data_IF_865050770364
#
_entry.id   IF_865050770364
#
_cell.length_a   1.000
_cell.length_b   1.000
_cell.length_c   1.000
_cell.angle_alpha   90.00
_cell.angle_beta   90.00
_cell.angle_gamma   90.00
#
_symmetry.space_group_name_H-M   'P 1'
#
loop_
_entity.id
_entity.type
_entity.pdbx_description
1 polymer ?
#
# COMPACT_ATOMS: atom_id res chain seq x y z
N UNK A 1 22.81 31.90 -20.46
CA UNK A 1 22.28 30.29 -20.19
C UNK A 1 20.78 30.66 -19.70
N UNK A 2 19.74 30.00 -19.98
CA UNK A 2 18.66 29.86 -19.35
C UNK A 2 18.55 29.22 -18.43
N UNK A 3 19.05 29.19 -17.22
CA UNK A 3 18.15 28.17 -15.94
C UNK A 3 16.73 27.96 -16.36
N UNK A 4 16.60 26.76 -16.78
CA UNK A 4 14.70 26.62 -16.14
C UNK A 4 14.95 26.29 -15.48
N UNK A 5 13.96 26.94 -14.45
CA UNK A 5 13.73 26.69 -12.68
C UNK A 5 13.29 25.17 -12.73
N UNK A 6 14.21 24.38 -11.25
CA UNK A 6 13.76 23.12 -11.22
C UNK A 6 12.06 22.78 -10.89
N UNK A 7 11.93 22.06 -11.80
CA UNK A 7 10.17 21.55 -11.32
C UNK A 7 10.47 20.76 -9.57
N UNK A 8 9.45 21.10 -9.21
CA UNK A 8 9.06 20.79 -7.81
C UNK A 8 7.82 19.49 -8.15
N UNK A 9 7.31 18.67 -7.06
CA UNK A 9 6.22 18.18 -7.05
C UNK A 9 5.26 19.22 -6.36
N UNK A 10 4.12 19.04 -6.81
CA UNK A 10 2.91 19.90 -6.52
C UNK A 10 2.46 18.72 -5.43
N UNK A 11 2.65 18.88 -4.25
CA UNK A 11 2.47 17.58 -3.49
C UNK A 11 0.63 18.16 -3.30
N UNK A 12 0.08 19.34 -2.94
CA UNK A 12 -1.52 19.34 -3.04
C UNK A 12 -1.94 18.60 -4.23
N UNK A 13 -1.79 19.21 -5.23
CA UNK A 13 -2.29 18.22 -6.50
C UNK A 13 -2.02 17.16 -6.57
N UNK A 14 -0.59 16.74 -6.31
CA UNK A 14 -0.73 14.91 -6.11
C UNK A 14 -1.81 14.43 -5.00
N UNK A 15 -2.00 15.45 -3.89
CA UNK A 15 -2.62 14.99 -3.12
C UNK A 15 -4.24 14.22 -3.05
N UNK A 16 -4.94 15.52 -4.18
CA UNK A 16 -5.71 15.50 -5.22
C UNK A 16 -6.18 14.62 -5.58
N UNK A 17 -5.43 14.50 -6.52
CA UNK A 17 -5.29 13.43 -7.54
C UNK A 17 -5.91 12.37 -7.29
N UNK A 18 -4.87 11.44 -5.93
CA UNK A 18 -4.32 10.59 -5.74
C UNK A 18 -5.85 10.32 -5.01
N UNK A 19 -6.49 11.16 -3.89
CA UNK A 19 -7.77 11.09 -3.47
C UNK A 19 -8.96 10.84 -4.43
N UNK A 20 -8.86 11.95 -5.29
CA UNK A 20 -10.19 11.82 -6.37
C UNK A 20 -10.06 10.13 -7.34
N UNK A 21 -9.01 9.93 -7.50
CA UNK A 21 -8.71 8.84 -8.01
C UNK A 21 -9.25 7.47 -6.87
N UNK A 22 -9.15 7.38 -5.87
CA UNK A 22 -9.23 6.08 -4.94
C UNK A 22 -10.78 6.06 -4.84
N UNK A 23 -11.63 7.58 -4.63
CA UNK A 23 -12.48 7.73 -4.51
C UNK A 23 -13.39 7.13 -5.44
N UNK A 24 -13.03 7.19 -6.85
CA UNK A 24 -14.14 6.90 -8.20
C UNK A 24 -13.67 5.13 -7.84
N UNK A 25 -12.44 4.58 -7.37
CA UNK A 25 -12.17 3.23 -7.26
C UNK A 25 -13.29 2.73 -6.11
N UNK A 26 -13.23 3.18 -4.83
CA UNK A 26 -14.62 3.26 -3.85
C UNK A 26 -16.33 2.97 -4.69
N UNK A 27 -16.03 3.60 -5.08
CA UNK A 27 -17.93 3.96 -5.68
C UNK A 27 -18.18 3.68 -7.03
N UNK A 28 -17.09 3.26 -7.87
CA UNK A 28 -17.10 2.81 -9.16
C UNK A 28 -16.21 1.72 -9.82
N UNK A 29 -16.11 0.22 -8.72
CA UNK A 29 -14.70 -0.38 -8.91
C UNK A 29 -14.88 -0.42 -10.34
N UNK A 30 -15.92 -0.87 -11.16
CA UNK A 30 -16.08 -1.73 -12.64
C UNK A 30 -15.92 -0.65 -13.46
N UNK A 31 -15.27 0.50 -13.50
CA UNK A 31 -14.74 1.32 -14.43
C UNK A 31 -13.40 0.85 -14.49
N UNK A 32 -13.05 1.36 -15.57
CA UNK A 32 -12.00 1.35 -16.31
C UNK A 32 -10.78 2.83 -15.55
N UNK A 33 -9.91 1.97 -15.55
CA UNK A 33 -8.81 2.85 -14.32
C UNK A 33 -7.50 2.27 -14.90
N UNK A 34 -6.15 2.54 -15.04
CA UNK A 34 -4.90 2.83 -15.71
C UNK A 34 -4.08 1.92 -14.65
N UNK A 35 -4.70 1.16 -13.97
CA UNK A 35 -4.47 -0.30 -13.20
C UNK A 35 -5.45 -1.01 -12.95
N UNK A 36 -5.36 -2.24 -12.79
CA UNK A 36 -6.55 -3.84 -12.70
C UNK A 36 -6.84 -3.36 -10.96
N UNK A 37 -8.16 -3.58 -11.19
CA UNK A 37 -8.94 -3.67 -9.67
C UNK A 37 -9.49 -5.52 -9.53
N UNK A 38 -10.24 -5.61 -8.35
CA UNK A 38 -10.64 -6.77 -8.30
C UNK A 38 -10.22 -8.14 -8.49
N UNK A 39 -11.50 -9.15 -8.08
CA UNK A 39 -10.76 -10.53 -7.45
C UNK A 39 -9.63 -11.08 -8.66
N UNK A 40 -10.01 -11.12 -10.05
CA UNK A 40 -9.23 -11.57 -11.03
C UNK A 40 -7.42 -10.51 -10.90
N UNK A 41 -7.39 -9.79 -10.19
CA UNK A 41 -6.41 -9.33 -10.09
C UNK A 41 -5.89 -9.97 -8.83
N UNK A 42 -6.63 -9.97 -7.19
CA UNK A 42 -5.77 -10.11 -6.22
C UNK A 42 -5.49 -11.95 -6.36
N UNK A 43 -6.43 -12.57 -7.67
CA UNK A 43 -6.18 -14.07 -7.58
C UNK A 43 -4.89 -14.22 -8.30
N UNK A 44 -4.47 -13.34 -9.49
CA UNK A 44 -3.33 -13.44 -10.27
C UNK A 44 -2.20 -12.55 -9.59
N UNK A 45 -2.41 -12.00 -8.46
CA UNK A 45 -1.03 -11.42 -7.72
C UNK A 45 -1.45 -13.17 -6.46
N UNK A 46 -1.41 -14.02 -6.41
CA UNK A 46 -1.87 -15.47 -5.37
C UNK A 46 -2.22 -14.91 -4.27
N UNK A 47 -3.42 -14.32 -4.40
CA UNK A 47 -4.47 -14.52 -3.06
C UNK A 47 -5.11 -15.58 -3.07
N UNK A 48 -5.03 -16.62 -2.16
CA UNK A 48 -5.90 -17.82 -2.06
C UNK A 48 -7.96 -17.40 -2.43
N UNK A 49 -8.18 -18.33 -3.68
CA UNK A 49 -9.64 -17.88 -3.70
C UNK A 49 -10.35 -18.10 -2.45
N UNK A 50 -10.04 -19.59 -1.61
CA UNK A 50 -10.33 -19.98 -0.84
C UNK A 50 -10.53 -18.54 0.80
N UNK A 51 -9.60 -18.03 0.46
CA UNK A 51 -9.53 -16.83 1.77
C UNK A 51 -10.38 -15.42 0.94
N UNK A 52 -10.08 -15.01 -0.41
CA UNK A 52 -11.19 -14.31 -0.74
C UNK A 52 -12.71 -14.81 -0.63
N UNK A 53 -13.30 -15.98 -0.59
CA UNK A 53 -14.36 -16.05 -0.51
C UNK A 53 -15.24 -15.97 0.92
N UNK A 54 -14.24 -15.82 1.85
CA UNK A 54 -14.75 -15.63 3.37
C UNK A 54 -14.55 -13.83 3.82
N UNK A 55 -14.43 -12.98 2.73
CA UNK A 55 -14.54 -11.74 2.68
C UNK A 55 -15.26 -10.87 2.46
N UNK A 56 -15.95 -9.67 2.70
CA UNK A 56 -16.86 -8.84 1.48
C UNK A 56 -16.46 -8.63 0.13
N UNK A 57 -17.38 -9.40 -0.83
CA UNK A 57 -16.83 -9.01 -1.83
C UNK A 57 -16.55 -7.60 -2.45
N UNK A 58 -17.00 -7.07 -2.02
CA UNK A 58 -17.40 -5.34 -2.82
C UNK A 58 -15.82 -4.82 -1.64
N UNK A 59 -15.12 -5.37 -1.00
CA UNK A 59 -14.25 -4.78 -0.34
C UNK A 59 -13.13 -5.54 -1.78
N UNK A 60 -13.49 -6.87 -2.33
CA UNK A 60 -12.45 -6.79 -3.12
C UNK A 60 -12.44 -6.40 -4.64
N UNK A 61 -13.76 -6.19 -5.05
CA UNK A 61 -13.89 -5.30 -6.40
C UNK A 61 -13.34 -4.04 -6.18
N UNK A 62 -13.07 -3.27 -5.56
CA UNK A 62 -11.84 -1.93 -5.41
C UNK A 62 -10.50 -2.39 -4.88
N UNK A 63 -10.08 -3.18 -4.80
CA UNK A 63 -8.76 -3.74 -4.82
C UNK A 63 -7.87 -3.27 -5.74
N UNK A 64 -6.87 -2.84 -5.85
CA UNK A 64 -5.86 -2.53 -6.34
C UNK A 64 -4.55 -2.66 -6.23
N UNK A 65 -4.23 -3.59 -5.21
CA UNK A 65 -2.90 -3.78 -4.61
C UNK A 65 -1.82 -4.37 -5.66
N UNK A 66 -0.84 -4.22 -5.64
CA UNK A 66 0.42 -4.49 -6.64
C UNK A 66 0.90 -5.89 -6.14
N UNK A 67 1.14 -6.29 -5.33
CA UNK A 67 1.49 -8.08 -4.81
C UNK A 67 0.58 -8.78 -3.97
N UNK A 68 1.10 -9.66 -3.54
CA UNK A 68 0.56 -10.48 -2.33
C UNK A 68 1.56 -10.50 -1.32
N UNK A 69 1.77 -10.61 -0.04
CA UNK A 69 2.64 -10.35 1.20
C UNK A 69 2.35 -11.32 2.34
N UNK A 70 0.88 -11.12 2.28
CA UNK A 70 0.50 -11.96 3.26
C UNK A 70 1.15 -13.64 3.95
N UNK A 71 1.69 -13.88 3.36
CA UNK A 71 2.62 -14.95 3.54
C UNK A 71 3.95 -14.85 4.59
N UNK A 72 4.22 -13.49 3.78
CA UNK A 72 5.03 -12.75 4.32
C UNK A 72 5.42 -12.02 5.89
N UNK A 73 3.74 -11.67 5.76
CA UNK A 73 3.02 -10.82 7.23
C UNK A 73 3.40 -12.14 8.37
N UNK A 74 2.95 -12.95 8.15
CA UNK A 74 2.98 -14.30 9.17
C UNK A 74 1.95 -14.08 10.24
N UNK A 75 0.87 -13.19 10.23
CA UNK A 75 -0.16 -12.98 11.43
C UNK A 75 -0.52 -14.30 11.86
N UNK A 76 -0.19 -14.19 13.11
CA UNK A 76 -0.16 -15.16 14.02
C UNK A 76 -2.35 -14.51 14.92
N UNK A 77 -2.53 -15.58 15.24
CA UNK A 77 -3.75 -15.27 16.20
C UNK A 77 -3.19 -14.12 17.18
N UNK A 78 -4.25 -13.52 17.88
CA UNK A 78 -4.00 -12.11 18.81
C UNK A 78 -3.07 -11.48 18.42
N UNK A 79 -2.79 -11.26 17.14
CA UNK A 79 -1.62 -10.08 16.61
C UNK A 79 -2.32 -8.49 16.42
N UNK A 80 -1.77 -7.52 16.43
CA UNK A 80 -2.13 -6.24 16.63
C UNK A 80 -1.51 -5.66 15.13
N UNK A 81 -2.77 -5.23 14.24
CA UNK A 81 -1.84 -5.77 12.87
C UNK A 81 -2.51 -3.94 12.16
N UNK A 82 -1.45 -3.17 11.84
CA UNK A 82 -1.95 -1.53 11.35
C UNK A 82 -1.40 -1.85 9.33
N UNK A 83 -2.73 -1.75 9.19
CA UNK A 83 -3.03 -1.51 7.38
C UNK A 83 -2.63 0.13 6.73
N UNK A 84 -1.83 0.24 6.31
CA UNK A 84 -1.60 1.58 5.78
C UNK A 84 -2.12 2.07 4.52
N UNK A 85 -3.13 2.43 4.39
CA UNK A 85 -3.39 2.53 2.36
C UNK A 85 -4.62 1.36 2.65
N UNK A 86 -5.45 1.44 3.57
CA UNK A 86 -6.53 0.09 3.49
C UNK A 86 -7.46 -0.16 2.22
N UNK A 87 -7.65 1.14 1.95
CA UNK A 87 -8.61 1.61 0.73
C UNK A 87 -10.40 0.78 1.50
N UNK A 88 -10.63 0.01 0.50
CA UNK A 88 -11.97 -0.72 0.91
C UNK A 88 -11.53 -2.31 1.86
N UNK A 89 -10.58 -2.22 2.83
CA UNK A 89 -10.73 -2.95 3.38
C UNK A 89 -10.12 -4.71 3.10
N UNK A 90 -9.98 -4.57 1.89
CA UNK A 90 -9.17 -6.51 1.47
C UNK A 90 -8.57 -6.85 2.21
N UNK A 91 -7.28 -6.68 2.14
CA UNK A 91 -6.34 -6.58 3.07
C UNK A 91 -6.39 -6.80 4.61
N UNK A 92 -6.86 -5.65 4.88
CA UNK A 92 -7.51 -5.41 6.36
C UNK A 92 -8.27 -6.91 6.79
N UNK A 93 -9.15 -7.26 6.21
CA UNK A 93 -10.34 -8.11 6.39
C UNK A 93 -9.29 -9.48 5.99
N UNK A 94 -8.81 -9.56 5.25
CA UNK A 94 -7.73 -11.17 5.47
C UNK A 94 -6.89 -10.90 6.33
N UNK A 95 -6.38 -9.98 7.13
CA UNK A 95 -5.42 -9.57 8.38
C UNK A 95 -5.95 -10.31 9.48
N UNK A 96 -7.78 -9.49 9.35
CA UNK A 96 -8.57 -9.82 10.63
C UNK A 96 -8.67 -11.51 11.07
N UNK A 97 -9.32 -12.03 10.06
CA UNK A 97 -9.61 -13.37 9.74
C UNK A 97 -8.33 -14.30 10.32
N UNK A 98 -6.53 -13.70 9.98
CA UNK A 98 -5.40 -14.33 10.63
C UNK A 98 -5.32 -14.40 11.86
N UNK A 99 -5.47 -12.64 12.12
CA UNK A 99 -5.49 -12.66 13.92
C UNK A 99 -6.05 -13.18 14.51
N UNK A 100 -7.23 -13.14 14.37
CA UNK A 100 -8.66 -14.06 14.96
C UNK A 100 -9.24 -13.06 15.76
N UNK A 101 -10.38 -13.60 16.60
CA UNK A 101 -10.94 -12.61 17.62
C UNK A 101 -10.33 -12.31 18.53
N UNK A 102 -8.95 -12.42 19.09
CA UNK A 102 -8.59 -11.65 20.09
C UNK A 102 -7.46 -10.94 19.73
N UNK A 103 -7.36 -11.10 18.01
CA UNK A 103 -6.35 -9.97 17.44
C UNK A 103 -7.70 -8.86 17.06
N UNK A 104 -6.35 -7.75 16.36
CA UNK A 104 -7.45 -6.38 15.92
C UNK A 104 -6.37 -5.86 14.97
N UNK A 105 -7.13 -4.92 13.99
CA UNK A 105 -7.00 -5.24 12.75
C UNK A 105 -7.42 -3.37 12.93
N UNK A 106 -6.10 -2.52 12.08
CA UNK A 106 -6.58 -0.80 12.73
C UNK A 106 -6.08 -0.38 10.72
N UNK A 107 -6.92 -0.51 10.01
CA UNK A 107 -6.96 0.31 8.74
C UNK A 107 -7.37 1.45 8.79
N UNK A 108 -5.68 2.49 7.79
CA UNK A 108 -5.92 3.65 8.22
C UNK A 108 -6.11 4.26 6.46
N UNK A 109 -6.64 5.15 6.28
CA UNK A 109 -6.85 5.65 4.74
C UNK A 109 -7.16 6.82 4.65
N UNK A 110 -6.75 7.89 3.48
CA UNK A 110 -6.94 9.41 3.66
C UNK A 110 -8.16 9.57 2.71
N UNK A 111 -9.03 8.46 2.26
CA UNK A 111 -9.99 8.59 1.27
C UNK A 111 -11.74 8.51 1.85
N UNK A 112 -12.11 9.80 2.39
CA UNK A 112 -13.44 9.13 3.10
C UNK A 112 -14.56 7.87 2.58
N UNK A 113 -14.50 7.87 1.54
CA UNK A 113 -15.19 7.24 0.38
C UNK A 113 -14.75 5.59 1.00
N UNK A 114 -13.51 5.16 0.85
CA UNK A 114 -12.96 4.38 0.83
C UNK A 114 -13.08 3.65 2.33
N UNK A 115 -13.35 4.22 3.59
CA UNK A 115 -12.97 4.07 4.79
C UNK A 115 -14.86 4.01 5.42
N UNK A 116 -15.45 4.91 4.89
CA UNK A 116 -16.98 4.91 4.39
C UNK A 116 -17.72 3.29 4.20
N UNK A 117 -16.94 2.66 3.34
CA UNK A 117 -17.14 1.39 2.66
C UNK A 117 -16.75 0.61 3.19
N UNK A 118 -15.51 -0.07 3.65
CA UNK A 118 -14.66 -0.83 4.43
C UNK A 118 -15.51 -1.31 5.87
N UNK A 119 -15.36 0.54 6.77
CA UNK A 119 -16.68 0.39 8.09
C UNK A 119 -17.91 -0.35 7.51
N UNK A 120 -18.43 0.46 6.09
CA UNK A 120 -20.17 -0.41 6.44
C UNK A 120 -20.20 -1.85 6.27
N UNK A 121 -18.88 -2.44 4.99
CA UNK A 121 -18.94 -3.58 5.02
C UNK A 121 -18.44 -5.00 6.16
N UNK A 122 -17.55 -4.19 6.62
CA UNK A 122 -16.99 -4.67 8.51
C UNK A 122 -18.32 -4.79 9.07
N UNK A 123 -19.43 -3.92 9.25
CA UNK A 123 -20.52 -4.02 10.08
C UNK A 123 -21.44 -5.07 9.14
N UNK A 124 -21.54 -5.22 7.99
CA UNK A 124 -22.37 -6.19 7.37
C UNK A 124 -21.94 -7.67 7.68
N UNK A 125 -20.85 -7.53 7.41
CA UNK A 125 -20.36 -9.21 7.59
C UNK A 125 -19.80 -9.75 8.97
N UNK A 126 -19.83 -8.37 10.15
CA UNK A 126 -19.65 -8.90 11.78
C UNK A 126 -18.42 -9.27 11.65
N UNK A 127 -17.62 -8.54 11.04
CA UNK A 127 -16.12 -8.06 11.49
C UNK A 127 -15.80 -7.13 12.86
N UNK A 128 -15.93 -7.72 13.59
CA UNK A 128 -15.60 -6.65 14.96
C UNK A 128 -14.31 -6.51 15.37
N UNK A 129 -12.77 -6.87 14.87
CA UNK A 129 -12.06 -6.97 15.17
C UNK A 129 -10.93 -6.26 13.97
N UNK A 130 -11.73 -5.42 13.00
CA UNK A 130 -11.05 -4.84 11.91
C UNK A 130 -11.86 -3.20 12.77
N UNK A 131 -11.21 -2.10 12.55
CA UNK A 131 -11.26 -0.82 12.05
C UNK A 131 -11.04 -0.13 11.67
N UNK A 132 -11.72 1.12 11.17
CA UNK A 132 -10.62 2.27 9.89
C UNK A 132 -10.95 3.41 10.50
N UNK A 133 -9.73 3.77 10.16
CA UNK A 133 -9.62 5.58 10.63
C UNK A 133 -8.89 6.34 9.48
N UNK A 134 -9.40 7.23 9.51
CA UNK A 134 -9.03 8.65 8.64
C UNK A 134 -7.63 9.11 9.09
N UNK A 135 -6.38 9.41 8.01
CA UNK A 135 -5.40 9.00 8.37
C UNK A 135 -4.90 9.43 7.65
N UNK A 136 -3.25 10.08 7.58
CA UNK A 136 -2.15 9.80 6.84
C UNK A 136 -1.24 8.24 6.64
N UNK A 137 -0.33 8.25 6.03
CA UNK A 137 0.18 6.94 6.14
C UNK A 137 1.51 7.17 7.13
N UNK A 138 2.23 9.17 6.35
CA UNK A 138 3.20 9.18 6.80
C UNK A 138 2.42 9.67 8.79
N UNK A 139 2.14 10.04 9.29
CA UNK A 139 1.31 9.52 10.69
C UNK A 139 -0.03 8.92 10.92
N UNK A 140 0.13 7.94 10.79
CA UNK A 140 -1.11 6.97 11.07
C UNK A 140 -1.68 7.86 12.90
N UNK A 141 -2.65 7.49 12.61
CA UNK A 141 -3.99 7.47 13.98
C UNK A 141 -3.24 6.53 15.07
N UNK A 142 -2.26 6.02 15.68
CA UNK A 142 -1.87 4.82 16.28
C UNK A 142 -1.12 4.99 17.24
N UNK A 143 -1.01 4.52 18.49
CA UNK A 143 0.05 4.98 19.69
C UNK A 143 1.51 4.09 18.90
N UNK A 144 2.64 4.09 19.71
CA UNK A 144 3.91 3.98 19.83
C UNK A 144 4.18 2.49 20.24
N UNK A 145 4.86 1.68 19.55
CA UNK A 145 4.96 0.28 20.02
C UNK A 145 3.61 0.16 20.34
N UNK A 146 2.93 -0.19 19.58
CA UNK A 146 1.41 -0.78 19.45
C UNK A 146 0.69 -1.85 18.60
N UNK A 147 1.54 -2.23 18.02
CA UNK A 147 1.50 -3.35 16.86
C UNK A 147 2.30 -4.11 16.20
N UNK A 148 2.10 -5.78 16.27
CA UNK A 148 3.07 -6.64 16.13
C UNK A 148 3.12 -6.49 14.41
N UNK A 149 2.28 -6.02 13.85
CA UNK A 149 2.94 -6.21 12.39
C UNK A 149 1.83 -4.90 11.62
N UNK A 150 2.91 -4.15 10.66
CA UNK A 150 2.32 -3.17 10.30
C UNK A 150 2.28 -3.71 8.33
N UNK A 151 1.32 -3.74 7.71
CA UNK A 151 0.48 -4.03 6.15
C UNK A 151 0.55 -2.97 5.07
N UNK A 152 1.18 -3.06 3.96
CA UNK A 152 0.92 -1.97 2.84
C UNK A 152 0.67 -2.72 1.44
N UNK A 153 -0.29 -1.87 0.64
CA UNK A 153 -0.07 -2.84 -0.44
C UNK A 153 -0.39 -1.74 -1.86
N UNK A 154 0.83 -0.84 -2.33
CA UNK A 154 1.04 -0.05 -3.24
C UNK A 154 0.54 1.28 -2.93
N UNK A 155 0.58 1.53 -1.61
CA UNK A 155 0.43 2.79 -1.17
C UNK A 155 1.41 3.56 -1.11
N UNK A 156 2.79 3.36 -0.53
CA UNK A 156 3.73 3.98 0.09
C UNK A 156 4.45 4.56 -1.26
N UNK A 157 4.68 4.29 -2.09
CA UNK A 157 5.16 4.74 -3.33
C UNK A 157 4.36 6.35 -3.72
N UNK A 158 3.09 5.96 -3.33
CA UNK A 158 2.13 7.56 -3.68
C UNK A 158 2.85 8.59 -2.85
N UNK A 159 3.49 8.03 -1.82
CA UNK A 159 3.25 9.30 -0.57
C UNK A 159 4.88 10.42 -1.30
N UNK A 160 5.26 11.16 -1.40
CA UNK A 160 6.01 11.94 -1.14
C UNK A 160 7.23 11.89 -0.11
N UNK A 161 7.16 11.36 0.73
CA UNK A 161 7.74 11.84 1.88
C UNK A 161 7.62 9.97 2.16
N UNK A 162 8.81 8.72 1.76
CA UNK A 162 9.15 8.05 1.60
C UNK A 162 9.48 7.39 3.30
N UNK A 163 10.31 8.51 3.54
CA UNK A 163 11.20 8.19 4.82
C UNK A 163 10.49 8.37 6.03
N UNK A 164 9.49 9.65 6.42
CA UNK A 164 8.63 9.45 6.94
C UNK A 164 7.46 8.65 6.97
N UNK A 165 7.26 7.91 6.19
CA UNK A 165 6.33 6.80 6.40
C UNK A 165 7.37 5.40 7.35
N UNK A 166 8.52 5.03 6.69
CA UNK A 166 8.99 4.13 7.70
C UNK A 166 9.48 4.58 9.11
N UNK A 167 9.84 5.86 9.00
CA UNK A 167 9.94 6.63 10.68
C UNK A 167 8.62 6.35 11.36
N UNK A 168 7.72 6.19 10.71
CA UNK A 168 6.04 6.15 11.21
C UNK A 168 5.77 4.55 11.64
N UNK A 169 6.43 3.70 10.79
CA UNK A 169 5.86 2.25 10.83
C UNK A 169 6.81 1.73 12.18
N UNK A 170 7.74 2.28 11.93
CA UNK A 170 8.98 1.75 12.95
C UNK A 170 8.51 2.50 14.34
N UNK A 171 8.39 3.48 14.46
CA UNK A 171 7.77 3.62 15.86
C UNK A 171 6.00 3.33 16.41
N UNK A 172 5.33 2.71 15.11
CA UNK A 172 3.73 2.34 15.59
C UNK A 172 4.44 0.56 15.91
N UNK A 173 5.40 0.34 15.09
CA UNK A 173 6.07 -1.60 15.61
C UNK A 173 6.40 -1.54 16.75
N UNK A 174 5.81 -2.65 17.80
CA UNK A 174 6.56 -3.19 19.26
C UNK A 174 7.77 -3.45 18.66
N UNK A 175 9.33 -3.64 19.34
CA UNK A 175 10.34 -4.48 19.22
C UNK A 175 10.01 -5.68 18.77
N UNK A 176 10.80 -6.66 18.09
CA UNK A 176 10.61 -7.56 17.14
C UNK A 176 9.44 -7.65 16.18
N UNK A 177 8.66 -6.87 16.03
CA UNK A 177 6.95 -6.34 15.20
C UNK A 177 8.15 -6.33 13.61
N UNK A 178 7.14 -6.58 13.03
CA UNK A 178 6.98 -6.49 11.18
C UNK A 178 6.62 -6.04 10.31
N UNK A 179 6.93 -5.70 9.20
CA UNK A 179 6.41 -4.98 8.33
C UNK A 179 6.91 -6.21 6.88
N UNK A 180 5.08 -6.06 6.66
CA UNK A 180 5.34 -6.60 5.14
C UNK A 180 4.16 -5.90 4.34
N UNK A 181 4.99 -5.62 3.16
CA UNK A 181 4.38 -4.73 1.94
C UNK A 181 4.41 -4.96 0.30
N UNK A 182 4.06 -4.74 -0.08
CA UNK A 182 3.82 -4.90 -1.70
C UNK A 182 3.70 -3.67 -2.24
N UNK A 183 4.90 -3.27 -3.00
CA UNK A 183 4.79 -1.34 -3.74
C UNK A 183 5.66 -1.62 -4.59
N UNK A 184 5.48 -0.76 -5.54
CA UNK A 184 6.20 0.08 -6.85
C UNK A 184 7.43 0.68 -6.92
N UNK A 185 8.56 -0.06 -6.95
CA UNK A 185 10.10 0.37 -7.54
C UNK A 185 10.79 0.19 -8.74
N UNK A 186 11.45 1.46 -8.62
CA UNK A 186 12.71 1.00 -9.84
C UNK A 186 13.96 0.90 -9.66
N UNK A 187 14.52 0.08 -10.76
CA UNK A 187 15.56 -0.10 -10.94
C UNK A 187 16.66 1.37 -10.95
N UNK A 188 16.29 2.20 -11.82
CA UNK A 188 17.18 3.08 -12.62
C UNK A 188 16.30 4.11 -11.72
N UNK A 189 17.04 5.50 -11.44
CA UNK A 189 16.47 6.79 -10.99
C UNK A 189 15.59 7.27 -12.00
N UNK A 190 14.29 7.59 -11.90
CA UNK A 190 13.18 8.28 -12.58
C UNK A 190 14.09 9.92 -12.85
N UNK A 191 13.71 10.44 -13.83
CA UNK A 191 14.19 12.22 -13.87
C UNK A 191 12.87 12.84 -13.46
N UNK A 192 13.20 13.99 -13.39
CA UNK A 192 12.73 14.71 -12.73
C UNK A 192 10.95 15.47 -13.51
N UNK A 193 11.56 14.88 -14.57
CA UNK A 193 9.91 15.19 -15.76
C UNK A 193 9.52 14.25 -15.22
N UNK A 194 9.49 13.01 -14.53
CA UNK A 194 8.46 11.92 -14.11
C UNK A 194 8.00 11.93 -12.65
N UNK A 195 9.19 12.62 -11.90
CA UNK A 195 9.12 12.03 -10.22
C UNK A 195 7.76 14.04 -9.79
N UNK A 196 8.23 14.99 -11.18
CA UNK A 196 7.28 15.78 -10.51
C UNK A 196 6.38 16.47 -11.60
N UNK A 197 5.67 14.80 -12.03
CA UNK A 197 4.08 14.83 -12.53
C UNK A 197 3.54 14.22 -11.88
N UNK A 198 2.70 14.40 -11.58
CA UNK A 198 1.29 14.10 -10.29
C UNK A 198 0.38 13.11 -10.73
N UNK A 199 0.21 13.47 -12.62
CA UNK A 199 -0.19 12.30 -12.96
C UNK A 199 0.11 11.44 -13.12
N UNK A 200 1.38 11.19 -13.32
CA UNK A 200 2.56 10.11 -13.09
C UNK A 200 2.62 9.21 -11.89
N UNK A 201 2.58 9.90 -10.97
CA UNK A 201 2.30 9.86 -9.91
C UNK A 201 1.26 8.76 -9.52
N UNK A 202 -0.18 9.27 -9.61
CA UNK A 202 -1.43 8.43 -9.05
C UNK A 202 -1.34 7.04 -10.46
N UNK A 203 -0.56 7.19 -11.20
CA UNK A 203 -0.27 6.04 -12.06
C UNK A 203 0.47 4.92 -11.60
N UNK A 204 1.12 5.24 -10.42
CA UNK A 204 1.99 4.66 -9.63
C UNK A 204 3.33 4.51 -10.33
N UNK A 205 3.58 5.33 -10.71
CA UNK A 205 4.62 5.45 -11.97
C UNK A 205 5.68 6.62 -11.27
N UNK A 206 5.30 8.04 -11.34
CA UNK A 206 6.18 8.97 -10.69
C UNK A 206 6.68 9.07 -9.31
N UNK A 207 6.12 8.56 -8.07
CA UNK A 207 6.34 7.70 -7.07
C UNK A 207 7.66 6.47 -6.85
N UNK A 208 7.55 6.07 -7.95
CA UNK A 208 8.37 4.43 -7.76
C UNK A 208 9.65 4.77 -7.42
N UNK A 209 10.27 4.75 -6.40
CA UNK A 209 11.69 5.33 -5.56
C UNK A 209 12.29 4.11 -6.38
N UNK A 210 13.57 4.35 -6.54
CA UNK A 210 14.90 3.73 -6.91
C UNK A 210 15.21 2.46 -5.42
N UNK A 211 15.31 1.40 -5.90
CA UNK A 211 15.20 0.17 -5.32
C UNK A 211 16.15 0.28 -4.10
N UNK A 212 17.86 0.73 -4.34
CA UNK A 212 18.55 0.51 -3.14
C UNK A 212 17.71 2.29 -2.57
N UNK A 213 17.76 3.14 -2.62
CA UNK A 213 17.02 4.30 -2.14
C UNK A 213 15.43 3.89 -1.14
N UNK A 214 15.20 3.05 -1.73
CA UNK A 214 13.67 2.35 -0.73
C UNK A 214 14.52 1.51 0.14
N UNK A 215 15.31 0.87 -0.01
CA UNK A 215 16.08 -0.07 0.75
C UNK A 215 16.96 0.83 2.16
N UNK A 216 17.86 2.15 1.59
CA UNK A 216 18.09 2.60 2.89
C UNK A 216 17.25 3.41 3.54
N UNK A 217 16.02 3.61 3.10
CA UNK A 217 14.95 4.65 3.14
C UNK A 217 14.39 3.86 4.42
N UNK A 218 13.87 2.52 4.55
CA UNK A 218 13.61 1.21 5.50
C UNK A 218 14.50 1.13 6.50
N UNK A 219 15.99 0.83 6.22
CA UNK A 219 17.34 0.44 7.43
C UNK A 219 17.58 1.75 7.76
N UNK A 220 17.27 2.98 7.19
CA UNK A 220 17.27 4.43 8.12
C UNK A 220 16.29 4.62 9.23
N UNK A 221 15.74 3.86 8.99
CA UNK A 221 14.22 4.45 10.01
C UNK A 221 14.62 2.91 10.84
N UNK A 222 15.34 2.04 10.80
CA UNK A 222 16.24 1.51 12.08
C UNK A 222 15.21 -0.11 11.88
N UNK A 223 14.83 -0.33 10.46
CA UNK A 223 14.12 -1.67 9.86
C UNK A 223 15.18 -2.46 9.11
N UNK A 224 15.16 -3.98 9.71
CA UNK A 224 16.04 -4.73 8.65
C UNK A 224 15.64 -5.97 7.59
N UNK A 225 15.52 -5.47 6.71
CA UNK A 225 14.87 -6.16 5.47
C UNK A 225 15.28 -7.65 5.67
N UNK A 226 14.30 -8.45 5.75
CA UNK A 226 14.27 -10.28 6.06
C UNK A 226 14.60 -10.63 4.94
N UNK A 227 13.38 -10.08 3.88
CA UNK A 227 12.97 -10.65 2.34
C UNK A 227 12.89 -9.64 1.30
N UNK A 228 13.29 -10.06 0.26
CA UNK A 228 12.80 -9.03 -0.78
C UNK A 228 12.28 -9.92 -2.50
N UNK A 229 11.21 -9.92 -2.58
CA UNK A 229 10.88 -10.39 -3.72
C UNK A 229 10.26 -9.59 -5.01
N UNK A 230 10.36 -10.36 -6.09
CA UNK A 230 9.61 -8.99 -7.31
C UNK A 230 8.21 -10.39 -7.76
N UNK A 231 6.82 -8.85 -8.14
CA UNK A 231 5.86 -9.47 -7.98
C UNK A 231 6.01 -9.78 -9.95
N UNK A 232 6.43 -10.58 -10.43
CA UNK A 232 6.88 -10.62 -12.17
C UNK A 232 5.18 -11.02 -12.74
N UNK A 233 4.27 -10.98 -11.73
CA UNK A 233 2.86 -11.11 -12.71
C UNK A 233 2.09 -10.38 -12.37
N UNK A 234 2.59 -8.93 -11.74
CA UNK A 234 1.70 -7.76 -11.82
C UNK A 234 2.36 -7.06 -13.14
N UNK A 235 1.65 -6.37 -13.55
CA UNK A 235 1.35 -5.69 -15.35
C UNK A 235 0.84 -4.21 -15.11
N UNK A 236 1.21 -3.21 -15.37
CA UNK A 236 1.11 -2.02 -15.97
C UNK A 236 0.58 -2.20 -17.24
N UNK A 237 -1.21 -1.62 -16.89
CA UNK A 237 -2.17 -1.53 -18.37
C UNK A 237 -1.96 -0.32 -19.01
N UNK A 238 -1.08 0.30 -18.82
CA UNK A 238 -1.28 1.76 -19.50
C UNK A 238 0.06 1.76 -20.39
N UNK A 239 0.13 2.42 -21.77
CA UNK A 239 1.59 2.49 -22.80
C UNK A 239 2.53 3.42 -21.34
N UNK A 240 2.53 4.43 -21.07
CA UNK A 240 3.25 5.26 -20.21
C UNK A 240 3.95 4.37 -19.50
N UNK A 241 3.54 3.54 -18.48
CA UNK A 241 3.76 2.53 -17.57
C UNK A 241 4.68 1.57 -18.28
N UNK A 242 4.50 1.17 -19.47
CA UNK A 242 4.99 -0.14 -20.03
C UNK A 242 6.26 0.77 -20.32
N UNK A 243 6.45 2.13 -20.87
CA UNK A 243 7.18 2.71 -21.53
C UNK A 243 8.41 2.96 -20.13
N UNK A 244 7.82 3.34 -18.83
CA UNK A 244 8.87 3.20 -17.53
C UNK A 244 9.42 2.14 -17.19
N UNK A 245 8.39 1.01 -17.22
CA UNK A 245 9.34 -0.23 -17.13
C UNK A 245 9.79 -0.90 -18.14
N UNK A 246 10.02 -0.31 -19.10
CA UNK A 246 10.98 -0.54 -20.19
C UNK A 246 12.28 0.14 -20.07
N UNK A 247 12.28 1.44 -19.40
CA UNK A 247 13.47 2.04 -19.80
C UNK A 247 13.83 2.22 -18.42
N UNK A 248 13.26 2.42 -17.06
CA UNK A 248 13.55 2.68 -16.19
C UNK A 248 13.56 1.51 -14.91
N UNK A 249 12.94 0.01 -15.61
CA UNK A 249 12.65 -1.43 -14.64
C UNK A 249 11.79 -0.68 -13.72
N UNK A 250 11.08 -0.10 -13.93
CA UNK A 250 10.01 0.10 -12.59
C UNK A 250 9.41 -1.61 -12.35
N UNK A 251 8.74 -1.89 -11.70
CA UNK A 251 8.54 -3.28 -10.79
C UNK A 251 8.00 -3.42 -9.60
N UNK A 252 7.01 -4.01 -9.55
CA UNK A 252 6.32 -4.46 -8.12
C UNK A 252 7.18 -5.31 -7.46
N UNK A 253 7.39 -4.93 -5.82
CA UNK A 253 8.07 -5.88 -5.31
C UNK A 253 7.12 -6.44 -3.91
N UNK A 254 7.39 -7.35 -2.95
CA UNK A 254 6.84 -7.75 -1.69
C UNK A 254 8.12 -7.70 -1.03
N UNK A 255 7.71 -7.61 0.71
CA UNK A 255 9.05 -7.73 1.18
C UNK A 255 8.48 -7.54 2.70
N UNK A 256 9.27 -8.00 3.31
CA UNK A 256 9.72 -8.23 5.01
C UNK A 256 10.28 -7.69 5.31
N UNK A 257 10.30 -6.87 6.40
CA UNK A 257 11.15 -6.19 7.31
C UNK A 257 10.69 -6.48 8.67
N UNK A 258 11.55 -6.24 9.86
CA UNK A 258 11.37 -6.27 10.85
C UNK A 258 12.47 -5.22 11.84
N UNK A 259 11.62 -4.93 12.93
CA UNK A 259 11.54 -3.93 14.03
C UNK A 259 12.70 -4.59 15.06
N UNK A 260 13.70 -4.23 15.21
CA UNK A 260 15.34 -5.15 16.60
C UNK A 260 14.28 -4.86 17.84
N UNK A 261 14.73 -6.18 18.17
CA UNK A 261 14.17 -6.72 19.40
C UNK A 261 14.75 -5.39 20.65
#
# INVERSE_FOLDING_TARGET
>A
MSTTPARTLDTEELEQRVKHMYQEVALEPEREFHFETGRALAERLGYPAADLDRIPAAAIDSFAGVGHFLDLADIAPGDAVLDLGSGSGMDSFLASLAAGPDGRVIGVDMTDEQLAKATRLAAEAGIENAEFRSGYIEEPPVEAASVNCVISNGVINLSPDKAAVFAAVAKALRPGGRLALADIVSTEQLPEGVTCDASLWAACIGGAMQRDRYREAIEGAGLQIVEWRENRVYRFVSERADNAVRKYGVTSISLLARHPE
#
